data_IF_174843914609
#
_entry.id   IF_174843914609
#
_cell.length_a   1.000
_cell.length_b   1.000
_cell.length_c   1.000
_cell.angle_alpha   90.00
_cell.angle_beta   90.00
_cell.angle_gamma   90.00
#
_symmetry.space_group_name_H-M   'P 1'
#
loop_
_entity.id
_entity.type
_entity.pdbx_description
1 polymer ?
#
# COMPACT_ATOMS: atom_id res chain seq x y z
N UNK A 1 -14.05 -25.69 21.26
CA UNK A 1 -14.04 -24.10 20.88
C UNK A 1 -12.84 -23.38 21.40
N UNK A 2 -12.78 -22.13 20.79
CA UNK A 2 -11.13 -21.52 20.55
C UNK A 2 -11.08 -20.78 21.72
N UNK A 3 -10.60 -20.68 23.16
CA UNK A 3 -10.43 -20.39 24.14
C UNK A 3 -8.72 -20.45 24.49
N UNK A 4 -8.38 -19.40 25.94
CA UNK A 4 -7.24 -19.23 25.89
C UNK A 4 -7.41 -18.79 27.31
N UNK A 5 -6.58 -19.29 28.13
CA UNK A 5 -5.90 -18.74 29.26
C UNK A 5 -4.13 -17.50 29.77
N UNK A 6 -3.92 -17.74 28.23
CA UNK A 6 -2.37 -16.86 28.44
C UNK A 6 -2.51 -16.06 28.44
N UNK A 7 -2.11 -14.87 28.79
CA UNK A 7 -2.34 -13.42 28.81
C UNK A 7 -0.60 -13.11 28.67
N UNK A 8 -0.21 -12.00 27.87
CA UNK A 8 0.56 -10.60 27.56
C UNK A 8 0.35 -9.72 28.54
N UNK A 9 1.57 -9.69 29.58
CA UNK A 9 0.80 -8.36 30.45
C UNK A 9 1.21 -7.47 29.66
N UNK A 10 0.53 -5.91 29.89
CA UNK A 10 1.58 -5.07 29.14
C UNK A 10 0.59 -3.54 29.63
N UNK A 11 1.39 -2.34 29.59
CA UNK A 11 0.71 -1.08 29.84
C UNK A 11 -0.75 -0.88 29.37
N UNK A 12 -1.39 -0.24 30.65
CA UNK A 12 -2.79 -0.12 29.81
C UNK A 12 -2.74 0.75 28.70
N UNK A 13 -2.18 1.69 28.87
CA UNK A 13 -2.36 2.87 27.58
C UNK A 13 -2.15 2.02 26.24
N UNK A 14 -1.10 1.06 26.22
CA UNK A 14 -0.66 0.09 24.58
C UNK A 14 -2.44 -0.67 24.54
N UNK A 15 -2.33 -1.30 25.62
CA UNK A 15 -3.61 -2.44 25.79
C UNK A 15 -4.68 -1.41 24.74
N UNK A 16 -4.90 -0.13 25.22
CA UNK A 16 -6.17 0.42 24.43
C UNK A 16 -6.00 1.27 23.77
N UNK A 17 -4.08 1.40 23.36
CA UNK A 17 -3.75 1.84 22.05
C UNK A 17 -4.05 1.00 21.12
N UNK A 18 -3.63 -0.54 21.22
CA UNK A 18 -4.08 -1.24 20.30
C UNK A 18 -5.37 -1.73 20.06
N UNK A 19 -6.38 -1.77 21.48
CA UNK A 19 -7.72 -1.79 21.15
C UNK A 19 -8.56 -0.77 20.65
N UNK A 20 -8.13 0.49 20.32
CA UNK A 20 -8.41 1.62 19.16
C UNK A 20 -8.31 1.39 18.19
N UNK A 21 -6.92 0.49 17.48
CA UNK A 21 -6.70 0.77 16.20
C UNK A 21 -5.32 1.49 16.42
N UNK A 22 -5.37 2.74 17.56
CA UNK A 22 -3.87 3.64 17.40
C UNK A 22 -2.78 2.84 17.15
N UNK A 23 -2.36 2.12 17.53
CA UNK A 23 -0.83 0.83 17.30
C UNK A 23 -1.77 -0.57 16.82
N UNK A 24 -0.80 -1.39 15.87
CA UNK A 24 -0.79 -2.78 15.92
C UNK A 24 0.59 -3.64 16.03
N UNK A 25 1.46 -2.80 15.78
CA UNK A 25 2.88 -3.38 16.64
C UNK A 25 2.99 -3.46 17.95
N UNK A 26 3.90 -4.10 18.85
CA UNK A 26 4.98 -4.18 19.66
C UNK A 26 6.23 -4.64 19.81
N UNK A 27 6.95 -3.23 20.26
CA UNK A 27 8.47 -3.65 20.14
C UNK A 27 9.48 -3.90 21.61
N UNK A 28 9.87 -5.18 21.13
CA UNK A 28 10.58 -6.08 21.87
C UNK A 28 11.62 -6.32 21.76
N UNK A 29 12.17 -6.71 22.77
CA UNK A 29 13.98 -7.27 23.44
C UNK A 29 13.90 -8.52 22.64
N UNK A 30 12.45 -9.82 22.65
CA UNK A 30 12.76 -10.96 22.76
C UNK A 30 11.12 -11.02 21.93
N UNK A 31 11.48 -12.35 21.26
CA UNK A 31 10.31 -13.33 20.09
C UNK A 31 9.19 -13.50 21.30
N UNK A 32 8.30 -14.08 20.80
CA UNK A 32 7.16 -14.67 21.56
C UNK A 32 7.33 -16.18 20.88
N UNK A 33 6.98 -16.98 21.29
CA UNK A 33 6.44 -18.38 20.76
C UNK A 33 4.97 -18.11 21.07
N UNK A 34 4.43 -17.18 21.32
CA UNK A 34 2.87 -17.34 21.47
C UNK A 34 2.47 -16.78 20.11
N UNK A 35 1.24 -17.91 19.80
CA UNK A 35 0.49 -17.23 18.68
C UNK A 35 -0.84 -15.89 18.67
N UNK A 36 -1.26 -16.83 20.18
CA UNK A 36 -2.48 -15.84 20.28
C UNK A 36 -2.27 -16.14 21.88
N UNK A 37 -2.66 -14.37 22.54
CA UNK A 37 -2.74 -14.18 23.99
C UNK A 37 -3.84 -13.10 24.28
N UNK A 38 -4.20 -13.00 25.95
CA UNK A 38 -5.28 -12.10 25.93
C UNK A 38 -3.99 -10.66 26.78
N UNK A 39 -4.54 -9.62 26.23
CA UNK A 39 -4.07 -8.37 26.67
C UNK A 39 -4.74 -8.26 27.48
N UNK A 40 -3.12 -8.79 28.88
CA UNK A 40 -3.66 -7.99 29.95
C UNK A 40 -3.25 -6.92 30.92
N UNK A 41 -4.09 -5.91 31.08
CA UNK A 41 -3.34 -4.80 31.26
C UNK A 41 -2.64 -4.61 32.99
N UNK A 42 -1.61 -3.54 32.91
CA UNK A 42 -0.59 -3.00 33.93
C UNK A 42 -0.51 -1.84 34.15
N UNK A 43 -0.34 -1.22 35.50
CA UNK A 43 -0.24 -0.30 35.59
C UNK A 43 1.57 0.13 36.51
N UNK A 44 1.54 -0.65 36.07
CA UNK A 44 3.72 -0.87 36.52
C UNK A 44 4.31 0.67 36.25
N UNK A 45 4.10 1.09 35.07
CA UNK A 45 5.08 2.51 34.70
C UNK A 45 4.21 3.80 35.14
N UNK A 46 3.15 3.85 35.51
CA UNK A 46 2.33 5.30 36.04
C UNK A 46 2.86 5.96 37.49
N UNK A 47 3.33 5.11 37.94
CA UNK A 47 4.16 5.87 39.32
C UNK A 47 5.56 5.92 39.31
N UNK A 48 5.69 6.45 37.79
CA UNK A 48 6.74 7.34 37.81
C UNK A 48 6.31 8.91 37.51
N UNK A 49 6.98 9.59 38.09
CA UNK A 49 6.30 11.15 38.28
C UNK A 49 6.22 11.81 37.00
N UNK A 50 6.80 11.19 36.01
CA UNK A 50 6.87 11.73 34.80
C UNK A 50 6.85 10.57 33.20
N UNK A 51 5.35 9.84 33.77
CA UNK A 51 5.47 8.61 32.46
C UNK A 51 5.00 8.95 31.13
N UNK A 52 4.16 10.13 31.21
CA UNK A 52 4.10 10.49 29.97
C UNK A 52 4.70 10.98 28.89
N UNK A 53 6.32 11.52 28.99
CA UNK A 53 7.63 11.48 28.55
C UNK A 53 7.99 10.29 27.76
N UNK A 54 7.08 8.89 28.23
CA UNK A 54 7.44 7.91 27.13
C UNK A 54 6.61 7.63 26.26
N UNK A 55 5.52 8.83 26.24
CA UNK A 55 4.58 8.72 24.84
C UNK A 55 4.83 10.15 24.07
N UNK A 56 4.38 9.72 22.96
CA UNK A 56 4.17 10.77 22.31
C UNK A 56 3.33 11.60 22.11
N UNK A 57 3.60 13.10 22.21
CA UNK A 57 2.43 14.52 22.74
C UNK A 57 1.44 14.55 21.92
N UNK A 58 0.86 14.01 20.90
CA UNK A 58 -0.19 13.65 20.30
C UNK A 58 -1.30 12.67 20.84
N UNK A 59 -0.60 12.04 21.72
CA UNK A 59 -1.25 10.72 22.48
C UNK A 59 -1.86 10.71 23.77
N UNK A 60 -0.84 11.76 24.08
CA UNK A 60 -1.03 12.16 26.03
C UNK A 60 -2.69 12.61 26.83
N UNK A 61 -2.96 13.47 26.18
CA UNK A 61 -4.44 13.09 26.58
C UNK A 61 -5.42 11.26 26.09
N UNK A 62 -4.93 10.51 25.68
CA UNK A 62 -5.36 9.42 25.22
C UNK A 62 -4.38 8.74 25.77
N UNK A 63 -3.37 8.83 26.43
CA UNK A 63 -2.36 7.93 27.74
C UNK A 63 -2.64 8.31 28.94
N UNK A 64 -3.69 9.56 29.81
CA UNK A 64 -3.79 9.90 30.68
C UNK A 64 -5.38 9.59 31.33
N UNK A 65 -6.22 9.49 30.32
CA UNK A 65 -7.99 8.78 30.13
C UNK A 65 -7.38 6.87 30.61
N UNK A 66 -6.58 6.59 29.88
CA UNK A 66 -6.42 5.29 29.66
C UNK A 66 -4.90 4.79 31.12
N UNK A 67 -4.84 5.59 31.64
CA UNK A 67 -3.57 5.36 32.68
C UNK A 67 -3.58 4.27 33.18
N UNK A 68 -5.34 4.04 33.78
CA UNK A 68 -5.56 2.65 34.74
C UNK A 68 -6.55 2.29 33.78
N UNK A 69 -6.27 0.54 34.18
CA UNK A 69 -7.53 -0.33 33.91
C UNK A 69 -8.91 -0.11 34.71
N UNK A 70 -9.82 -0.68 33.83
CA UNK A 70 -11.32 -0.48 34.76
C UNK A 70 -11.16 -2.19 35.89
N UNK A 71 -11.06 -2.17 37.10
CA UNK A 71 -11.27 -2.90 38.02
C UNK A 71 -12.51 -3.32 38.87
N UNK A 72 -13.16 -3.97 39.20
CA UNK A 72 -13.92 -4.61 40.21
C UNK A 72 -13.29 -5.81 41.42
N UNK A 73 -12.72 -4.74 42.51
CA UNK A 73 -11.74 -5.65 43.59
C UNK A 73 -10.54 -5.88 43.00
N UNK A 74 -10.59 -7.26 43.65
CA UNK A 74 -9.09 -7.69 42.94
C UNK A 74 -8.83 -7.71 41.27
N UNK A 75 -10.24 -8.04 40.48
CA UNK A 75 -10.49 -8.57 39.36
C UNK A 75 -10.03 -7.65 38.55
N UNK A 76 -9.29 -7.81 37.28
CA UNK A 76 -9.07 -6.45 36.19
C UNK A 76 -9.48 -7.04 34.83
N UNK A 77 -9.91 -5.75 34.14
CA UNK A 77 -10.94 -6.14 32.60
C UNK A 77 -9.91 -6.47 32.02
N UNK A 78 -10.40 -7.45 31.46
CA UNK A 78 -9.75 -7.64 29.76
C UNK A 78 -10.86 -7.80 28.88
N UNK A 79 -10.16 -6.65 27.53
CA UNK A 79 -11.55 -6.44 26.51
C UNK A 79 -10.88 -7.00 25.14
N UNK A 80 -9.60 -7.33 25.04
CA UNK A 80 -8.66 -7.48 23.64
C UNK A 80 -8.22 -8.78 23.98
N UNK A 81 -7.89 -9.94 22.75
CA UNK A 81 -6.93 -10.72 22.43
C UNK A 81 -6.66 -10.07 20.92
N UNK A 82 -5.13 -10.82 21.02
CA UNK A 82 -3.97 -10.53 19.98
C UNK A 82 -3.44 -11.77 19.26
N UNK A 83 -3.29 -11.52 17.95
CA UNK A 83 -2.80 -12.89 17.48
C UNK A 83 -1.87 -12.52 16.88
N UNK A 84 -0.17 -12.88 16.83
CA UNK A 84 0.98 -12.53 16.58
C UNK A 84 0.74 -12.69 14.70
N UNK A 85 0.87 -12.18 14.20
CA UNK A 85 0.81 -12.55 12.64
C UNK A 85 2.05 -12.32 11.70
N UNK A 86 2.94 -11.57 12.41
CA UNK A 86 4.91 -11.66 12.14
C UNK A 86 5.62 -11.28 13.45
N UNK A 87 6.93 -11.64 13.02
CA UNK A 87 7.74 -10.66 13.75
C UNK A 87 8.88 -10.09 12.90
N UNK A 88 9.08 -9.14 12.82
CA UNK A 88 10.10 -8.34 12.09
C UNK A 88 11.20 -8.37 13.02
N UNK A 89 12.48 -9.29 13.08
CA UNK A 89 13.52 -8.62 13.93
C UNK A 89 14.41 -7.03 13.10
N UNK A 90 14.91 -6.46 14.14
CA UNK A 90 15.49 -5.37 13.17
C UNK A 90 16.51 -4.36 14.37
N UNK A 91 17.63 -3.91 13.84
CA UNK A 91 18.29 -3.11 14.51
C UNK A 91 17.95 -1.89 15.34
N UNK A 92 18.31 -1.55 16.24
CA UNK A 92 17.95 -0.17 16.78
C UNK A 92 17.32 0.85 15.62
N UNK A 93 18.56 0.85 15.01
CA UNK A 93 18.66 1.84 14.17
C UNK A 93 17.64 2.12 13.30
N UNK A 94 16.95 0.85 13.04
CA UNK A 94 15.76 0.22 11.77
C UNK A 94 14.78 0.55 12.33
N UNK A 95 13.90 1.47 13.25
CA UNK A 95 12.81 0.86 13.54
C UNK A 95 11.59 1.43 12.82
N UNK A 96 10.51 1.24 13.19
CA UNK A 96 9.41 2.02 12.09
C UNK A 96 8.97 2.54 12.45
N UNK A 97 8.16 4.10 11.87
CA UNK A 97 8.14 5.00 11.98
C UNK A 97 6.80 5.20 12.99
N UNK A 98 7.06 6.24 13.91
CA UNK A 98 6.47 7.03 15.36
C UNK A 98 4.67 6.87 14.77
N UNK A 99 4.33 6.47 13.45
CA UNK A 99 3.04 6.77 13.05
C UNK A 99 2.44 4.77 13.67
N UNK A 100 3.76 4.01 13.80
CA UNK A 100 2.69 2.96 13.74
C UNK A 100 2.71 2.67 15.18
N UNK A 101 3.18 3.15 16.61
CA UNK A 101 2.76 2.83 18.09
C UNK A 101 3.24 4.56 18.61
N UNK A 102 2.44 4.51 20.00
CA UNK A 102 2.34 5.52 20.53
C UNK A 102 3.71 5.93 21.62
N UNK A 103 4.66 5.14 22.07
CA UNK A 103 5.57 5.24 22.59
C UNK A 103 6.60 6.41 21.72
N UNK A 104 7.28 7.43 22.24
CA UNK A 104 8.11 8.27 21.44
C UNK A 104 9.71 7.30 21.47
N UNK A 105 10.06 8.01 20.56
CA UNK A 105 11.51 7.19 19.80
C UNK A 105 12.55 7.41 20.60
N UNK A 106 12.85 8.21 21.93
CA UNK A 106 13.85 8.79 22.70
C UNK A 106 13.48 7.38 23.50
N UNK A 107 11.90 6.85 24.30
CA UNK A 107 11.96 5.94 25.04
C UNK A 107 11.93 4.13 24.04
N UNK A 108 11.55 4.26 23.04
CA UNK A 108 12.09 3.24 22.37
C UNK A 108 13.12 2.90 22.38
N UNK A 109 14.19 3.80 22.34
CA UNK A 109 16.29 3.95 22.04
C UNK A 109 16.20 2.94 23.46
N UNK A 110 15.44 3.48 24.87
CA UNK A 110 16.22 4.03 25.73
C UNK A 110 16.19 2.38 26.37
N UNK A 111 14.32 1.57 26.03
CA UNK A 111 13.89 0.71 26.17
C UNK A 111 15.04 -0.42 25.41
N UNK A 112 15.03 -0.42 24.48
CA UNK A 112 15.73 -1.35 23.64
C UNK A 112 17.51 -1.60 24.17
N UNK A 113 17.70 -0.41 24.41
CA UNK A 113 19.37 -0.40 25.46
C UNK A 113 20.88 -1.50 24.25
N UNK A 114 20.54 -0.46 23.25
CA UNK A 114 21.45 -1.14 22.16
C UNK A 114 20.88 -2.97 21.45
N UNK A 115 20.32 -3.49 22.07
CA UNK A 115 19.68 -4.55 21.65
C UNK A 115 18.79 -4.73 20.33
N UNK A 116 19.11 -5.34 19.91
CA UNK A 116 18.16 -6.00 18.50
C UNK A 116 16.60 -5.72 19.08
N UNK A 117 15.35 -5.09 18.10
CA UNK A 117 13.85 -4.91 17.75
C UNK A 117 13.67 -5.98 17.50
N UNK A 118 12.79 -6.58 17.87
CA UNK A 118 11.31 -7.54 17.43
C UNK A 118 9.92 -6.64 17.20
N UNK A 119 9.33 -6.29 16.30
CA UNK A 119 8.80 -5.82 15.78
C UNK A 119 7.56 -6.87 15.57
N UNK A 120 6.89 -7.09 16.61
CA UNK A 120 5.34 -8.27 16.69
C UNK A 120 4.78 -7.47 16.25
N UNK A 121 3.98 -7.76 14.92
CA UNK A 121 2.65 -7.25 13.93
C UNK A 121 1.27 -7.72 14.38
N UNK A 122 0.24 -7.46 14.74
CA UNK A 122 -0.50 -8.05 15.74
C UNK A 122 -1.41 -7.87 15.39
N UNK A 123 -2.55 -9.02 14.84
CA UNK A 123 -4.13 -8.45 14.66
C UNK A 123 -4.53 -8.55 15.76
N UNK A 124 -5.25 -7.58 16.22
CA UNK A 124 -6.28 -7.26 17.37
C UNK A 124 -7.63 -7.49 17.74
N UNK A 125 -8.34 -7.96 18.43
CA UNK A 125 -9.76 -7.98 18.37
C UNK A 125 -10.30 -8.24 19.78
N UNK A 126 -11.73 -7.19 19.73
CA UNK A 126 -12.42 -7.04 20.95
C UNK A 126 -13.09 -8.44 21.00
N UNK A 127 -13.08 -8.63 22.57
CA UNK A 127 -13.90 -9.81 22.85
C UNK A 127 -15.83 -9.33 22.89
N UNK A 128 -16.29 -10.36 22.58
CA UNK A 128 -18.06 -10.23 22.66
C UNK A 128 -18.61 -9.56 23.75
N UNK A 129 -17.82 -9.57 24.94
CA UNK A 129 -17.96 -9.39 26.32
C UNK A 129 -16.90 -9.56 27.08
N UNK A 130 -16.45 -8.17 27.81
CA UNK A 130 -15.30 -7.80 28.52
C UNK A 130 -14.89 -9.05 29.57
N UNK A 131 -13.99 -9.25 30.14
CA UNK A 131 -13.80 -10.70 31.07
C UNK A 131 -13.43 -10.13 32.15
N UNK A 132 -13.99 -10.33 33.61
CA UNK A 132 -13.30 -9.72 34.75
C UNK A 132 -12.24 -11.30 35.18
N UNK A 133 -11.26 -10.75 34.80
CA UNK A 133 -10.07 -11.77 35.21
C UNK A 133 -9.28 -11.42 36.61
N UNK A 134 -9.17 -12.87 37.06
CA UNK A 134 -8.13 -13.38 37.83
C UNK A 134 -7.28 -13.93 37.35
N UNK A 135 -5.66 -13.45 37.92
CA UNK A 135 -4.91 -14.21 37.99
C UNK A 135 -4.55 -15.31 38.66
N UNK A 136 -4.00 -16.15 37.67
CA UNK A 136 -3.76 -17.97 38.45
C UNK A 136 -2.44 -17.76 38.86
N UNK A 137 -1.15 -17.16 38.42
CA UNK A 137 -0.03 -16.92 38.40
C UNK A 137 0.95 -16.68 37.00
N UNK A 138 1.93 -15.72 37.61
CA UNK A 138 2.84 -15.15 36.27
C UNK A 138 4.09 -14.58 36.62
N UNK A 139 5.11 -14.98 36.54
CA UNK A 139 6.44 -14.39 36.95
C UNK A 139 6.60 -13.47 35.54
N UNK A 140 7.10 -12.26 35.45
CA UNK A 140 7.46 -11.17 34.39
C UNK A 140 6.08 -10.92 33.46
N UNK A 141 6.29 -11.49 32.16
CA UNK A 141 5.85 -10.20 30.98
C UNK A 141 4.46 -11.07 30.76
N UNK A 142 4.52 -12.91 31.26
CA UNK A 142 3.45 -13.87 30.47
C UNK A 142 3.04 -14.11 31.96
N UNK A 143 1.65 -14.20 31.47
CA UNK A 143 0.69 -14.70 33.06
C UNK A 143 -0.35 -15.41 32.46
N UNK A 144 -1.09 -16.58 33.01
CA UNK A 144 -1.95 -17.22 33.00
C UNK A 144 -3.31 -17.00 33.88
N UNK A 145 -4.77 -16.72 33.30
CA UNK A 145 -5.64 -16.82 34.23
C UNK A 145 -6.02 -17.96 34.76
N UNK A 146 -6.91 -17.90 36.10
CA UNK A 146 -7.06 -19.16 36.68
C UNK A 146 -8.52 -19.62 35.78
N UNK A 147 -9.41 -19.29 34.46
CA UNK A 147 -9.80 -19.48 33.70
C UNK A 147 -9.57 -19.04 32.57
N UNK A 148 -9.96 -19.93 31.15
CA UNK A 148 -10.25 -19.99 30.43
C UNK A 148 -11.54 -18.73 29.39
N UNK A 149 -10.97 -17.46 28.61
CA UNK A 149 -11.41 -17.28 28.03
C UNK A 149 -12.02 -17.13 26.73
N UNK A 150 -13.91 -17.10 26.29
CA UNK A 150 -14.02 -17.62 25.03
C UNK A 150 -13.68 -16.46 23.97
N UNK A 151 -12.89 -16.86 23.15
CA UNK A 151 -12.83 -15.97 22.00
C UNK A 151 -13.58 -16.18 21.12
N UNK A 152 -15.03 -16.73 21.19
CA UNK A 152 -16.33 -16.91 20.30
C UNK A 152 -16.90 -15.39 19.84
N UNK A 153 -16.74 -15.71 18.68
CA UNK A 153 -17.65 -13.83 18.01
C UNK A 153 -17.15 -12.82 18.75
N UNK A 154 -15.50 -12.09 19.17
CA UNK A 154 -14.87 -11.41 18.85
C UNK A 154 -14.86 -11.06 17.14
N UNK A 155 -14.74 -9.20 17.52
CA UNK A 155 -14.13 -9.01 16.06
C UNK A 155 -13.13 -7.72 16.00
N UNK A 156 -12.48 -8.40 14.83
CA UNK A 156 -10.90 -7.67 14.81
C UNK A 156 -11.55 -5.86 14.71
N UNK A 157 -10.25 -5.87 15.71
CA UNK A 157 -10.26 -3.90 15.87
C UNK A 157 -10.07 -3.33 14.83
N UNK A 158 -9.05 -3.33 14.03
CA UNK A 158 -8.83 -3.36 12.74
C UNK A 158 -9.90 -4.02 11.27
N UNK A 159 -10.20 -3.20 10.17
CA UNK A 159 -11.21 -4.36 9.09
C UNK A 159 -9.88 -4.52 8.09
N UNK A 160 -10.10 -5.98 7.46
CA UNK A 160 -8.82 -6.45 6.71
C UNK A 160 -8.10 -5.18 5.93
N UNK A 161 -8.70 -4.63 5.36
CA UNK A 161 -8.48 -3.88 4.59
C UNK A 161 -7.12 -2.53 5.06
N UNK A 162 -7.60 -2.02 6.31
CA UNK A 162 -6.78 -1.06 7.63
C UNK A 162 -5.59 -2.03 7.43
N UNK A 163 -5.83 -2.96 8.38
CA UNK A 163 -4.76 -3.88 8.57
C UNK A 163 -3.45 -4.40 7.22
N UNK A 164 -4.19 -4.52 6.36
CA UNK A 164 -3.38 -4.90 5.12
C UNK A 164 -2.91 -3.62 4.79
N UNK A 165 -2.53 -2.79 4.54
CA UNK A 165 -2.46 -0.98 4.45
C UNK A 165 -1.15 -1.07 5.40
N UNK A 166 -1.86 -1.04 6.42
CA UNK A 166 -0.99 -1.16 7.92
C UNK A 166 0.29 -1.57 7.48
N UNK A 167 0.04 -3.19 7.75
CA UNK A 167 1.52 -4.11 7.22
C UNK A 167 2.40 -4.16 5.80
N UNK A 168 1.65 -3.26 4.79
CA UNK A 168 2.42 -2.73 3.73
C UNK A 168 3.17 -1.62 4.25
N UNK A 169 3.11 -0.81 5.51
CA UNK A 169 3.71 0.44 5.43
C UNK A 169 4.72 0.02 6.64
N UNK A 170 5.08 -1.07 7.03
CA UNK A 170 5.83 -1.56 7.73
C UNK A 170 7.02 -1.31 8.10
N UNK A 171 7.62 -2.02 6.71
CA UNK A 171 9.44 -1.54 6.65
C UNK A 171 9.62 -0.38 5.78
N UNK A 172 11.02 0.24 6.15
CA UNK A 172 11.53 1.28 5.46
C UNK A 172 11.37 0.66 4.12
N UNK A 173 11.76 -0.33 3.55
CA UNK A 173 11.57 -0.22 1.78
C UNK A 173 10.16 -0.24 1.45
N UNK A 174 9.20 -1.19 2.36
CA UNK A 174 7.96 -0.30 1.68
C UNK A 174 7.27 0.59 1.61
N UNK A 175 7.77 1.44 3.10
CA UNK A 175 7.81 2.91 3.19
C UNK A 175 7.99 3.72 2.17
N UNK A 176 9.51 3.44 1.37
CA UNK A 176 9.76 4.41 0.27
C UNK A 176 8.65 3.63 -0.85
N UNK A 177 8.58 2.52 -1.03
CA UNK A 177 7.98 2.16 -2.14
C UNK A 177 6.14 3.01 -2.39
N UNK A 178 5.66 2.69 -1.26
CA UNK A 178 4.36 3.56 -0.59
C UNK A 178 4.29 4.85 -1.41
N UNK A 179 5.15 5.74 -0.69
CA UNK A 179 5.89 7.03 -0.77
C UNK A 179 5.99 7.46 -2.51
N UNK A 180 7.13 6.65 -3.19
CA UNK A 180 7.24 6.28 -4.55
C UNK A 180 5.38 6.33 -4.89
N UNK A 181 5.04 5.15 -4.99
CA UNK A 181 3.27 5.48 -5.87
C UNK A 181 2.67 5.97 -5.84
N UNK A 182 2.47 6.76 -4.05
CA UNK A 182 1.70 8.04 -3.90
C UNK A 182 2.19 9.10 -5.02
N UNK A 183 3.51 9.42 -5.04
CA UNK A 183 3.71 10.60 -5.44
C UNK A 183 3.39 10.43 -6.99
N UNK A 184 3.79 9.10 -7.70
CA UNK A 184 3.18 8.92 -8.78
C UNK A 184 2.25 8.65 -9.42
N UNK A 185 1.17 8.61 -8.10
CA UNK A 185 -0.28 8.36 -8.62
C UNK A 185 -0.45 9.96 -8.43
N UNK A 186 0.16 10.99 -7.97
CA UNK A 186 -0.42 12.16 -7.88
C UNK A 186 0.00 12.80 -8.72
N UNK A 187 1.22 12.59 -9.63
CA UNK A 187 1.50 13.10 -10.88
C UNK A 187 1.11 12.75 -12.06
N UNK A 188 0.30 11.29 -12.06
CA UNK A 188 -0.52 10.68 -13.07
C UNK A 188 -1.64 11.35 -13.40
N UNK A 189 -2.09 11.75 -12.37
CA UNK A 189 -3.83 12.32 -12.30
C UNK A 189 -3.41 14.14 -12.44
N UNK A 190 -2.33 14.23 -12.34
CA UNK A 190 -1.94 16.12 -12.58
C UNK A 190 -1.94 16.13 -14.09
N UNK A 191 -0.96 15.01 -14.26
CA UNK A 191 -0.62 15.06 -16.13
C UNK A 191 -1.70 14.93 -16.68
N UNK A 192 -3.15 14.13 -16.34
CA UNK A 192 -3.95 13.85 -17.27
C UNK A 192 -4.90 15.05 -17.63
N UNK A 193 -5.36 15.53 -15.91
CA UNK A 193 -6.01 17.16 -16.22
C UNK A 193 -5.07 18.03 -17.06
N UNK A 194 -3.88 17.81 -16.72
CA UNK A 194 -2.81 19.04 -18.75
C UNK A 194 -3.09 18.13 -19.58
N UNK A 195 -3.06 16.71 -19.83
CA UNK A 195 -4.00 16.29 -21.36
C UNK A 195 -5.29 16.59 -21.78
N UNK A 196 -5.70 16.92 -20.73
CA UNK A 196 -7.62 16.94 -20.87
C UNK A 196 -7.82 18.79 -21.26
N UNK A 197 -6.93 19.25 -20.80
CA UNK A 197 -7.00 20.71 -21.18
C UNK A 197 -6.27 21.49 -22.11
N UNK A 198 -5.41 20.63 -22.93
CA UNK A 198 -4.28 20.83 -24.07
C UNK A 198 -5.65 20.57 -25.51
N UNK A 199 -5.31 21.42 -26.48
CA UNK A 199 -6.01 20.95 -27.90
C UNK A 199 -5.70 20.09 -28.58
N UNK A 200 -7.07 19.02 -29.37
CA UNK A 200 -7.17 17.81 -30.19
C UNK A 200 -5.76 17.56 -30.62
N UNK A 201 -4.99 18.04 -31.29
CA UNK A 201 -3.21 18.24 -32.14
C UNK A 201 -2.39 18.14 -30.93
N UNK A 202 -2.58 18.44 -30.00
CA UNK A 202 -1.62 18.75 -29.33
C UNK A 202 -1.88 17.34 -28.90
N UNK A 203 -2.98 16.67 -28.12
CA UNK A 203 -3.12 15.44 -27.78
C UNK A 203 -2.56 14.65 -28.55
N UNK A 204 -2.90 14.46 -30.07
CA UNK A 204 -2.78 13.70 -30.98
C UNK A 204 -1.00 13.73 -30.97
N UNK A 205 -0.35 14.66 -30.91
CA UNK A 205 0.99 15.12 -30.84
C UNK A 205 1.69 14.42 -29.29
N UNK A 206 1.07 14.42 -28.17
CA UNK A 206 1.43 13.53 -27.27
C UNK A 206 1.45 11.86 -27.47
N UNK A 207 0.37 11.36 -27.60
CA UNK A 207 0.10 9.93 -28.00
C UNK A 207 1.34 9.46 -29.04
N UNK A 208 1.55 10.18 -30.11
CA UNK A 208 3.03 9.74 -31.11
C UNK A 208 4.25 9.86 -30.76
N UNK A 209 4.54 10.72 -29.31
CA UNK A 209 6.13 10.94 -28.66
C UNK A 209 5.39 9.84 -27.73
N UNK A 210 4.59 9.75 -27.16
CA UNK A 210 4.83 8.41 -26.27
C UNK A 210 5.35 7.04 -27.03
N UNK A 211 4.32 6.91 -27.90
CA UNK A 211 4.34 5.41 -29.01
C UNK A 211 6.39 5.11 -29.49
N UNK A 212 7.03 6.49 -29.69
CA UNK A 212 7.89 6.31 -30.37
C UNK A 212 8.70 6.48 -29.06
N UNK A 213 8.54 7.31 -28.22
CA UNK A 213 9.61 6.51 -26.60
C UNK A 213 9.38 5.15 -26.25
N UNK A 214 8.54 4.84 -26.42
CA UNK A 214 7.75 3.29 -25.75
C UNK A 214 9.03 2.28 -27.15
N UNK A 215 9.23 2.77 -28.07
CA UNK A 215 10.04 2.12 -28.67
C UNK A 215 8.96 1.97 -30.78
N UNK A 216 7.54 2.07 -30.59
CA UNK A 216 7.17 1.81 -32.12
C UNK A 216 7.97 2.69 -33.02
N UNK A 217 7.74 2.64 -34.08
CA UNK A 217 8.06 3.29 -35.28
C UNK A 217 9.14 3.45 -35.80
N UNK A 218 9.72 4.15 -36.77
CA UNK A 218 10.92 4.11 -37.20
C UNK A 218 11.22 5.51 -36.94
N UNK A 219 11.64 6.39 -37.90
CA UNK A 219 12.30 7.39 -37.38
C UNK A 219 11.18 9.01 -37.10
N UNK A 220 11.71 10.01 -36.94
CA UNK A 220 10.70 10.74 -36.43
C UNK A 220 9.31 11.42 -37.54
N UNK A 221 10.20 11.49 -38.52
CA UNK A 221 9.80 12.00 -39.85
C UNK A 221 8.54 10.62 -40.28
N UNK A 222 9.15 9.59 -40.72
CA UNK A 222 7.92 8.48 -40.31
C UNK A 222 6.44 8.72 -39.77
N UNK A 223 7.01 9.31 -38.25
CA UNK A 223 5.94 9.35 -37.89
C UNK A 223 4.67 10.86 -37.78
N UNK A 224 5.39 11.57 -38.04
CA UNK A 224 4.55 12.94 -38.79
C UNK A 224 3.94 12.70 -39.68
N UNK A 225 4.45 11.52 -40.84
CA UNK A 225 3.89 11.33 -42.26
C UNK A 225 2.26 10.52 -42.23
N UNK A 226 2.75 9.72 -40.77
CA UNK A 226 1.89 8.64 -40.16
C UNK A 226 0.44 9.43 -40.14
N UNK A 227 0.43 10.40 -38.89
CA UNK A 227 -0.76 11.40 -38.78
C UNK A 227 -1.47 11.85 -40.09
N UNK A 228 -0.96 12.39 -41.20
CA UNK A 228 -1.47 13.43 -42.03
C UNK A 228 -1.83 11.72 -42.74
N UNK A 229 -1.87 10.70 -42.78
CA UNK A 229 -2.60 9.43 -43.57
C UNK A 229 -3.88 8.94 -43.06
N UNK A 230 -4.02 9.24 -41.68
CA UNK A 230 -5.51 8.58 -41.49
C UNK A 230 -6.22 9.55 -41.13
N UNK A 231 -7.02 9.62 -42.37
CA UNK A 231 -7.86 10.93 -42.43
C UNK A 231 -9.22 10.49 -42.69
N UNK A 232 -9.35 9.45 -43.06
CA UNK A 232 -10.63 8.90 -43.10
C UNK A 232 -11.18 7.40 -42.51
N UNK A 233 -12.84 7.55 -42.23
CA UNK A 233 -13.09 6.19 -41.50
C UNK A 233 -13.57 5.82 -40.06
N UNK A 234 -12.83 6.51 -39.28
CA UNK A 234 -12.24 6.39 -37.50
C UNK A 234 -10.87 6.08 -37.43
N UNK A 235 -9.59 6.51 -38.17
CA UNK A 235 -8.46 6.13 -37.88
C UNK A 235 -7.56 7.20 -38.02
N UNK A 236 -6.96 7.72 -37.17
CA UNK A 236 -5.56 8.77 -36.53
C UNK A 236 -4.85 9.28 -36.91
N UNK A 237 -3.94 7.54 -36.94
CA UNK A 237 -2.59 7.51 -37.50
C UNK A 237 -2.28 6.30 -37.95
N UNK A 238 -1.19 6.08 -38.13
CA UNK A 238 -0.73 4.37 -38.57
C UNK A 238 1.27 4.61 -38.49
N UNK A 239 1.05 4.12 -36.93
CA UNK A 239 2.19 3.77 -36.59
C UNK A 239 3.40 2.33 -37.59
N UNK A 240 4.41 2.52 -37.56
CA UNK A 240 5.21 1.03 -37.27
C UNK A 240 5.44 -0.10 -36.28
N UNK A 241 5.11 -0.79 -36.18
CA UNK A 241 5.42 -2.20 -34.71
C UNK A 241 6.50 -1.99 -34.41
N UNK A 242 7.82 -2.21 -35.46
CA UNK A 242 9.30 -1.90 -34.74
C UNK A 242 9.55 -0.85 -36.26
N UNK A 243 11.20 -0.74 -35.58
CA UNK A 243 12.00 0.03 -36.20
C UNK A 243 12.10 -0.47 -37.96
N UNK A 244 12.07 -2.21 -38.17
CA UNK A 244 12.20 -2.42 -39.52
C UNK A 244 10.78 -2.48 -39.99
N UNK A 245 9.81 -2.54 -39.54
CA UNK A 245 8.00 -1.95 -40.06
C UNK A 245 7.97 -3.31 -40.88
N UNK A 246 7.67 -4.25 -40.43
CA UNK A 246 7.46 -5.53 -40.20
C UNK A 246 5.94 -6.04 -40.29
N UNK A 247 5.54 -4.73 -39.42
CA UNK A 247 3.82 -4.63 -39.19
C UNK A 247 3.65 -3.31 -38.86
N UNK A 248 2.38 -3.04 -38.87
CA UNK A 248 1.60 -1.80 -39.09
C UNK A 248 0.65 -1.25 -37.94
N UNK A 249 0.74 -0.49 -36.83
CA UNK A 249 -0.11 -0.38 -35.95
C UNK A 249 -1.23 0.88 -36.28
N UNK A 250 -2.49 0.99 -36.39
CA UNK A 250 -3.29 1.81 -36.09
C UNK A 250 -3.97 2.23 -35.09
N UNK A 251 -4.10 3.79 -35.12
CA UNK A 251 -3.93 4.49 -34.14
C UNK A 251 -5.48 5.38 -33.86
N UNK A 252 -6.21 5.31 -33.02
CA UNK A 252 -7.19 6.11 -32.79
C UNK A 252 -7.20 6.53 -31.10
N UNK A 253 -6.99 8.49 -30.82
CA UNK A 253 -7.11 8.77 -29.94
C UNK A 253 -8.51 9.35 -30.12
N UNK A 254 -8.70 9.59 -28.57
CA UNK A 254 -10.55 10.31 -28.57
C UNK A 254 -10.27 10.74 -26.87
N UNK A 255 -10.48 11.60 -27.11
CA UNK A 255 -11.29 12.48 -25.37
C UNK A 255 -12.78 11.90 -24.58
N UNK A 256 -12.88 11.56 -24.25
CA UNK A 256 -14.52 11.22 -23.10
C UNK A 256 -13.96 9.57 -22.93
N UNK A 257 -15.08 9.27 -22.24
CA UNK A 257 -14.97 8.43 -21.99
C UNK A 257 -15.72 7.18 -22.70
N UNK A 258 -15.10 5.77 -23.79
CA UNK A 258 -15.71 5.11 -24.41
C UNK A 258 -16.28 4.32 -24.57
N UNK A 259 -17.31 3.87 -25.41
CA UNK A 259 -18.06 2.70 -25.86
C UNK A 259 -18.21 1.97 -26.67
N UNK A 260 -19.40 0.81 -26.53
CA UNK A 260 -19.11 -0.47 -27.52
C UNK A 260 -18.67 0.17 -29.03
N UNK A 261 -20.45 0.99 -29.27
CA UNK A 261 -20.17 1.32 -30.79
C UNK A 261 -18.86 1.87 -31.37
N UNK A 262 -17.94 2.77 -30.36
CA UNK A 262 -17.13 3.68 -31.24
C UNK A 262 -15.74 2.30 -31.31
N UNK A 263 -15.72 1.64 -30.22
CA UNK A 263 -14.48 0.29 -30.46
C UNK A 263 -15.36 -0.56 -31.60
N UNK A 264 -16.61 -0.91 -31.93
CA UNK A 264 -17.10 -1.29 -33.31
C UNK A 264 -16.34 -1.00 -34.43
N UNK A 265 -17.07 0.71 -34.26
CA UNK A 265 -15.96 1.67 -35.74
C UNK A 265 -14.86 1.04 -36.16
N UNK A 266 -14.10 1.44 -34.97
CA UNK A 266 -12.89 1.27 -35.52
C UNK A 266 -12.05 -0.21 -35.64
N UNK A 267 -12.86 -1.18 -34.87
CA UNK A 267 -13.08 -2.80 -35.27
C UNK A 267 -13.07 -2.42 -37.28
N UNK A 268 -13.97 -2.03 -37.36
CA UNK A 268 -14.74 -2.10 -38.51
C UNK A 268 -14.03 -1.32 -39.80
N UNK A 269 -13.01 -0.43 -39.31
CA UNK A 269 -12.05 0.26 -40.16
C UNK A 269 -10.80 -0.19 -40.57
N UNK A 270 -10.47 -1.59 -39.25
CA UNK A 270 -9.37 -2.00 -39.30
C UNK A 270 -9.62 -3.25 -40.42
N UNK A 271 -10.65 -3.67 -40.75
CA UNK A 271 -11.05 -4.99 -41.49
C UNK A 271 -10.48 -4.57 -42.78
N UNK A 272 -9.56 -5.44 -43.05
CA UNK A 272 -8.89 -5.89 -44.56
C UNK A 272 -7.75 -4.79 -44.76
N UNK A 273 -7.82 -3.94 -43.66
CA UNK A 273 -6.29 -2.91 -44.18
C UNK A 273 -5.25 -3.31 -42.83
N UNK A 274 -5.60 -3.91 -41.56
CA UNK A 274 -4.67 -4.64 -40.97
C UNK A 274 -5.68 -5.20 -39.57
N UNK A 275 -4.26 -5.82 -39.08
CA UNK A 275 -4.61 -6.47 -37.82
C UNK A 275 -4.48 -6.33 -36.78
N UNK A 276 -3.74 -5.17 -36.18
CA UNK A 276 -3.61 -4.51 -35.09
C UNK A 276 -4.12 -2.67 -34.92
N UNK A 277 -4.31 -2.98 -33.90
CA UNK A 277 -4.75 -1.95 -33.39
C UNK A 277 -4.75 -0.99 -31.79
N UNK A 278 -4.40 0.41 -31.43
CA UNK A 278 -4.27 0.86 -30.09
C UNK A 278 -5.72 2.45 -30.29
N UNK A 279 -6.66 1.59 -29.28
CA UNK A 279 -7.45 2.83 -29.20
C UNK A 279 -7.35 3.44 -27.80
N UNK A 280 -7.00 4.72 -27.78
CA UNK A 280 -6.97 5.59 -26.27
C UNK A 280 -7.48 6.60 -26.20
N UNK A 281 -7.84 6.46 -25.05
CA UNK A 281 -8.68 7.96 -23.94
C UNK A 281 -8.16 8.43 -22.84
N UNK A 282 -8.64 9.73 -23.07
CA UNK A 282 -8.23 10.67 -21.49
C UNK A 282 -9.06 10.05 -20.71
N UNK A 283 -10.41 9.32 -20.52
CA UNK A 283 -11.25 8.52 -19.62
C UNK A 283 -11.18 7.12 -19.69
N UNK A 284 -12.31 6.60 -19.56
CA UNK A 284 -12.34 5.04 -19.14
C UNK A 284 -13.11 4.51 -20.14
N UNK A 285 -13.10 3.14 -20.43
CA UNK A 285 -13.73 2.19 -21.43
C UNK A 285 -15.01 2.01 -20.64
N UNK A 286 -16.18 1.50 -21.35
CA UNK A 286 -16.98 1.37 -20.86
C UNK A 286 -16.58 -0.43 -20.83
N UNK A 287 -17.51 -1.30 -19.83
CA UNK A 287 -17.28 -2.98 -19.67
C UNK A 287 -17.57 -3.72 -21.03
N UNK A 288 -18.39 -3.10 -22.00
CA UNK A 288 -18.90 -3.19 -22.82
C UNK A 288 -18.20 -3.43 -24.26
N UNK A 289 -17.17 -1.64 -23.89
CA UNK A 289 -16.51 -1.66 -24.77
C UNK A 289 -15.28 -2.75 -25.07
N UNK A 290 -14.99 -3.11 -23.99
CA UNK A 290 -13.84 -4.10 -23.28
C UNK A 290 -13.83 -5.38 -23.74
N UNK A 291 -15.01 -5.84 -22.96
CA UNK A 291 -15.61 -6.96 -23.54
C UNK A 291 -15.45 -7.39 -24.89
N UNK A 292 -16.00 -6.37 -25.59
CA UNK A 292 -16.13 -6.82 -27.57
C UNK A 292 -14.57 -6.39 -27.82
N UNK A 293 -13.64 -5.56 -27.77
CA UNK A 293 -12.47 -5.60 -28.19
C UNK A 293 -11.68 -7.01 -27.58
N UNK A 294 -11.87 -7.67 -26.39
CA UNK A 294 -11.89 -8.88 -26.50
C UNK A 294 -11.87 -10.25 -26.78
N UNK A 295 -13.16 -9.77 -27.73
CA UNK A 295 -13.91 -10.97 -28.30
C UNK A 295 -13.53 -11.07 -30.11
N UNK A 296 -13.28 -10.09 -31.01
CA UNK A 296 -12.78 -9.98 -32.21
C UNK A 296 -11.37 -10.58 -32.31
N UNK A 297 -11.43 -10.86 -33.68
CA UNK A 297 -9.97 -11.52 -34.17
C UNK A 297 -9.14 -10.79 -34.15
N UNK A 298 -9.12 -9.59 -34.65
CA UNK A 298 -8.47 -8.09 -34.97
C UNK A 298 -7.66 -7.90 -33.46
N UNK A 299 -6.77 -7.51 -33.02
CA UNK A 299 -5.86 -7.45 -32.01
C UNK A 299 -5.95 -5.88 -31.71
N UNK A 300 -7.02 -5.52 -31.04
CA UNK A 300 -7.26 -3.75 -30.61
C UNK A 300 -6.84 -3.55 -28.88
N UNK A 301 -5.37 -3.54 -28.43
CA UNK A 301 -5.22 -2.70 -27.36
C UNK A 301 -6.00 -1.58 -26.77
N UNK A 302 -6.44 -1.02 -25.63
CA UNK A 302 -7.31 -0.55 -25.33
C UNK A 302 -6.73 0.42 -24.03
N UNK A 303 -6.24 1.68 -24.55
CA UNK A 303 -5.24 2.52 -22.81
C UNK A 303 -6.44 3.77 -22.58
N UNK A 304 -6.84 3.33 -21.46
CA UNK A 304 -7.64 4.19 -20.69
C UNK A 304 -6.94 5.53 -20.16
N UNK A 305 -7.61 6.62 -19.14
CA UNK A 305 -6.77 8.08 -19.24
C UNK A 305 -5.57 7.38 -18.00
N UNK A 306 -6.14 6.36 -17.42
CA UNK A 306 -4.89 6.07 -16.33
C UNK A 306 -4.07 5.24 -16.75
N UNK A 307 -3.87 4.52 -17.71
CA UNK A 307 -2.89 4.08 -18.47
C UNK A 307 -1.81 4.55 -19.11
N UNK A 308 -2.66 5.26 -19.54
CA UNK A 308 -2.23 6.36 -20.35
C UNK A 308 -1.16 7.23 -19.85
N UNK A 309 -1.82 8.12 -18.72
CA UNK A 309 -0.40 8.59 -17.66
C UNK A 309 0.76 7.92 -16.95
N UNK A 310 0.45 6.88 -16.82
CA UNK A 310 1.38 6.18 -16.17
C UNK A 310 2.55 5.92 -17.34
N UNK A 311 1.99 5.40 -18.51
CA UNK A 311 2.80 4.90 -19.81
C UNK A 311 3.46 6.46 -20.58
N UNK A 312 2.96 7.27 -19.68
CA UNK A 312 3.41 8.89 -19.96
C UNK A 312 5.08 9.24 -19.51
N UNK A 313 4.71 8.81 -17.63
CA UNK A 313 5.93 9.13 -16.72
C UNK A 313 6.78 7.80 -16.74
N UNK A 314 6.38 6.82 -17.04
CA UNK A 314 7.61 5.32 -17.26
C UNK A 314 8.32 5.72 -18.65
N UNK A 315 7.99 6.83 -19.78
CA UNK A 315 8.46 6.86 -20.76
C UNK A 315 9.12 8.53 -20.98
N UNK A 316 8.96 8.86 -19.89
CA UNK A 316 9.30 10.54 -19.50
C UNK A 316 8.95 11.51 -20.56
N UNK A 317 7.86 11.17 -20.86
CA UNK A 317 6.55 12.22 -21.57
C UNK A 317 6.04 12.76 -21.31
N UNK A 318 6.05 14.64 -20.94
CA UNK A 318 5.74 15.24 -20.44
C UNK A 318 5.84 15.97 -19.07
N UNK A 319 6.75 14.54 -18.38
CA UNK A 319 7.22 15.06 -17.33
C UNK A 319 8.72 15.13 -17.14
N UNK A 320 9.23 15.72 -16.09
CA UNK A 320 10.88 15.82 -15.86
C UNK A 320 11.29 15.25 -14.16
N UNK A 321 12.65 14.67 -14.22
CA UNK A 321 12.84 14.08 -13.23
C UNK A 321 13.70 14.79 -11.91
N UNK A 322 13.07 15.67 -10.97
CA UNK A 322 13.29 16.01 -9.81
C UNK A 322 14.71 15.87 -9.34
N UNK A 323 14.42 14.71 -8.46
CA UNK A 323 15.38 13.82 -7.41
C UNK A 323 15.80 12.81 -7.89
N UNK A 324 16.48 12.10 -7.37
CA UNK A 324 17.19 10.47 -7.60
C UNK A 324 17.26 10.01 -5.81
N UNK A 325 17.08 8.94 -5.44
CA UNK A 325 17.28 8.35 -4.12
C UNK A 325 18.48 6.77 -4.38
N UNK A 326 19.36 6.59 -4.25
CA UNK A 326 19.95 5.48 -4.33
C UNK A 326 20.52 4.54 -2.81
N UNK A 327 19.46 3.03 -3.06
CA UNK A 327 19.66 2.39 -1.71
C UNK A 327 20.87 1.42 -1.70
N UNK A 328 21.43 1.42 -1.15
CA UNK A 328 22.97 0.81 -1.59
C UNK A 328 22.70 -0.59 -0.04
N UNK A 329 22.80 -1.79 -0.49
CA UNK A 329 23.30 -3.03 0.01
C UNK A 329 25.25 -3.44 0.33
N UNK A 330 25.33 -4.16 1.28
CA UNK A 330 26.37 -4.60 1.50
C UNK A 330 26.94 -5.39 0.39
N UNK A 331 27.77 -4.97 -0.55
CA UNK A 331 28.09 -6.70 -1.37
C UNK A 331 29.00 -7.77 -0.89
N UNK A 332 28.36 -8.65 -0.13
CA UNK A 332 28.39 -9.63 0.39
C UNK A 332 30.23 -10.42 -0.33
N UNK A 333 30.21 -10.65 -1.78
CA UNK A 333 31.08 -11.14 -2.51
C UNK A 333 32.61 -10.08 -2.43
N UNK A 334 32.65 -8.93 -2.01
CA UNK A 334 34.01 -7.33 -2.24
C UNK A 334 34.45 -8.05 -0.48
N UNK A 335 33.61 -8.94 0.35
CA UNK A 335 33.68 -9.10 1.65
C UNK A 335 34.27 -10.59 2.11
N UNK A 336 34.38 -11.69 0.41
CA UNK A 336 35.05 -13.02 0.92
C UNK A 336 35.86 -12.81 0.70
N UNK A 337 36.88 -13.38 1.73
CA UNK A 337 38.38 -13.93 1.56
C UNK A 337 38.24 -15.29 1.11
N UNK A 338 38.20 -15.53 -0.55
CA UNK A 338 38.51 -16.78 -0.94
C UNK A 338 40.30 -16.29 -2.25
#
# INVERSE_FOLDING_TARGET
>A
MKSTEKCLKEWNAIVEALGHGKQTILIRKYKTNLKEFLLYPTVSYTNENDYLKSFQEKHHSFVEKYSLPHKEGEKTEIKYFATVEKILERPPRIIPSENFYIWRRGHVKSYLNGKNAYIWVLRVYRLKKPYMADLAYGPGVYANLKERVSLKGAEPVLTDKEFSETLEKLTPEESLQYGYQTLRDELAMELLENIRSCSTGFFKKIIVDLLLKMGYGGSRKDADEAIEKGGDGGIEGIIKEDKLGLDTIYIQAKRGSISRPEIQKFASALEGQAKKGVFITTYSFSRAAQEYASSIDNRIVLIDGDELAQLMIDHDVGVSKVTSYEIKKIDTDYFSEE
#
